data_IF_610375023630
#
_entry.id   IF_610375023630
#
_cell.length_a   1.000
_cell.length_b   1.000
_cell.length_c   1.000
_cell.angle_alpha   90.00
_cell.angle_beta   90.00
_cell.angle_gamma   90.00
#
_symmetry.space_group_name_H-M   'P 1'
#
loop_
_entity.id
_entity.type
_entity.pdbx_description
1 polymer ?
#
# COMPACT_ATOMS: atom_id res chain seq x y z
N UNK A 1 14.82 39.03 5.93
CA UNK A 1 13.83 38.36 4.94
C UNK A 1 14.88 37.58 4.06
N UNK A 2 14.40 36.20 3.96
CA UNK A 2 15.40 35.37 2.87
C UNK A 2 15.21 36.03 1.87
N UNK A 3 16.59 36.02 1.23
CA UNK A 3 16.93 36.12 0.04
C UNK A 3 16.26 35.20 -1.43
N UNK A 4 15.92 33.85 -0.94
CA UNK A 4 15.36 32.72 -1.68
C UNK A 4 13.72 32.59 -1.32
N UNK A 5 13.48 32.38 -2.66
CA UNK A 5 11.47 31.80 -2.75
C UNK A 5 12.05 30.41 -2.96
N UNK A 6 11.15 29.51 -1.94
CA UNK A 6 11.32 27.95 -2.61
C UNK A 6 9.75 27.59 -2.74
N UNK A 7 9.74 26.81 -3.43
CA UNK A 7 8.42 26.55 -3.84
C UNK A 7 8.36 24.89 -4.27
N UNK A 8 7.21 24.17 -3.03
CA UNK A 8 7.44 22.52 -3.17
C UNK A 8 5.92 22.64 -4.08
N UNK A 9 6.19 21.67 -5.31
CA UNK A 9 5.25 20.82 -5.83
C UNK A 9 4.77 19.47 -5.23
N UNK A 10 3.77 19.11 -4.48
CA UNK A 10 3.65 17.67 -4.52
C UNK A 10 2.91 16.71 -5.41
N UNK A 11 3.43 15.74 -5.87
CA UNK A 11 2.47 14.87 -7.04
C UNK A 11 2.21 15.63 -8.40
N UNK A 12 3.63 16.58 -9.04
CA UNK A 12 3.49 16.91 -10.09
C UNK A 12 2.27 16.12 -11.47
N UNK A 13 2.44 15.02 -11.45
CA UNK A 13 1.58 14.02 -12.17
C UNK A 13 0.23 13.84 -12.11
N UNK A 14 0.03 14.74 -11.41
CA UNK A 14 -1.51 14.71 -10.76
C UNK A 14 -2.21 16.13 -11.25
N UNK A 15 -1.52 16.97 -11.94
CA UNK A 15 -1.91 18.52 -12.10
C UNK A 15 -2.65 18.50 -13.60
N UNK A 16 -3.66 19.20 -13.28
CA UNK A 16 -4.65 19.52 -14.74
C UNK A 16 -3.30 20.02 -15.79
N UNK A 17 -3.44 19.36 -16.91
CA UNK A 17 -2.66 20.04 -17.90
C UNK A 17 -2.22 21.41 -18.32
N UNK A 18 -3.60 21.76 -18.20
CA UNK A 18 -3.28 23.54 -18.57
C UNK A 18 -2.09 24.17 -17.06
N UNK A 19 -2.14 23.48 -16.09
CA UNK A 19 -1.44 23.94 -14.94
C UNK A 19 -0.07 23.51 -15.32
N UNK A 20 -0.05 22.31 -15.76
CA UNK A 20 1.24 21.28 -15.91
C UNK A 20 2.15 22.92 -16.80
N UNK A 21 1.61 22.76 -17.88
CA UNK A 21 2.21 23.73 -19.19
C UNK A 21 1.90 25.50 -18.49
N UNK A 22 1.55 25.82 -17.81
CA UNK A 22 1.86 27.09 -17.03
C UNK A 22 2.73 26.94 -16.10
N UNK A 23 3.43 25.55 -15.39
CA UNK A 23 4.45 25.33 -14.61
C UNK A 23 5.77 25.14 -15.73
N UNK A 24 5.91 25.02 -16.78
CA UNK A 24 6.52 24.86 -18.01
C UNK A 24 7.37 25.97 -18.28
N UNK A 25 6.36 27.12 -18.63
CA UNK A 25 7.10 28.37 -18.59
C UNK A 25 7.83 29.01 -17.67
N UNK A 26 7.40 28.74 -16.41
CA UNK A 26 7.85 29.26 -14.58
C UNK A 26 9.16 28.44 -14.68
N UNK A 27 9.71 27.26 -15.34
CA UNK A 27 10.97 27.00 -15.04
C UNK A 27 11.25 26.51 -16.15
N UNK A 28 11.18 27.36 -17.64
CA UNK A 28 11.80 27.78 -18.35
C UNK A 28 12.85 29.61 -17.72
N UNK A 29 12.20 30.13 -17.72
CA UNK A 29 12.60 31.32 -17.03
C UNK A 29 12.03 31.44 -15.39
N UNK A 30 12.38 30.76 -14.60
CA UNK A 30 12.10 31.03 -13.33
C UNK A 30 12.76 32.59 -12.68
N UNK A 31 11.70 32.75 -12.00
CA UNK A 31 12.06 34.15 -10.87
C UNK A 31 13.22 34.31 -10.18
N UNK A 32 13.56 35.50 -10.29
CA UNK A 32 15.30 35.06 -9.51
C UNK A 32 15.37 34.71 -8.08
N UNK A 33 16.41 34.21 -7.98
CA UNK A 33 16.35 33.54 -6.34
C UNK A 33 15.12 32.62 -5.96
N UNK A 34 14.47 31.79 -7.04
CA UNK A 34 13.62 30.66 -6.57
C UNK A 34 13.99 29.19 -7.18
N UNK A 35 14.00 28.55 -6.09
CA UNK A 35 14.02 26.99 -6.16
C UNK A 35 13.19 25.76 -6.02
N UNK A 36 12.95 25.57 -6.98
CA UNK A 36 11.44 24.85 -7.63
C UNK A 36 11.94 22.98 -6.94
N UNK A 37 10.79 22.91 -5.85
CA UNK A 37 10.64 21.08 -5.49
C UNK A 37 9.83 20.69 -5.96
N UNK A 38 10.40 20.20 -6.99
CA UNK A 38 8.97 18.68 -7.25
C UNK A 38 9.54 17.22 -7.01
N UNK A 39 8.08 16.81 -6.30
CA UNK A 39 8.31 15.68 -5.07
C UNK A 39 7.17 14.39 -6.30
N UNK A 40 7.15 13.48 -6.49
CA UNK A 40 6.76 12.87 -7.20
C UNK A 40 6.50 10.93 -6.88
N UNK A 41 5.63 10.31 -6.75
CA UNK A 41 5.96 8.77 -6.78
C UNK A 41 6.13 8.29 -7.86
N UNK A 42 5.86 8.73 -8.76
CA UNK A 42 5.94 8.00 -10.79
C UNK A 42 6.11 9.14 -10.86
N UNK A 43 7.52 9.20 -11.94
CA UNK A 43 7.95 9.63 -12.91
C UNK A 43 7.98 9.50 -14.13
N UNK A 44 7.30 8.32 -14.31
CA UNK A 44 7.06 7.95 -16.26
C UNK A 44 5.66 8.57 -16.26
N UNK A 45 5.06 9.23 -15.41
CA UNK A 45 3.65 9.63 -15.09
C UNK A 45 3.64 11.24 -15.64
N UNK A 46 4.59 11.82 -15.25
CA UNK A 46 5.50 13.25 -15.79
C UNK A 46 5.86 14.00 -17.23
N UNK A 47 5.03 14.94 -17.49
CA UNK A 47 5.52 15.33 -18.82
C UNK A 47 6.96 15.49 -19.08
N UNK A 48 7.23 14.73 -19.92
CA UNK A 48 8.55 14.91 -20.34
C UNK A 48 9.31 16.50 -20.36
N UNK A 49 8.50 17.11 -21.02
CA UNK A 49 8.66 18.37 -21.12
C UNK A 49 9.27 19.14 -20.06
N UNK A 50 8.55 18.41 -18.96
CA UNK A 50 8.95 18.88 -17.26
C UNK A 50 9.85 18.48 -16.81
N UNK A 51 10.40 16.64 -17.02
CA UNK A 51 11.64 16.13 -17.12
C UNK A 51 12.89 16.90 -17.76
N UNK A 52 12.87 17.49 -18.55
CA UNK A 52 13.97 18.01 -19.45
C UNK A 52 14.35 19.21 -18.73
N UNK A 53 13.21 19.78 -17.55
CA UNK A 53 13.98 21.09 -16.99
C UNK A 53 14.58 21.09 -15.85
N UNK A 54 14.44 19.82 -15.11
CA UNK A 54 14.55 19.77 -14.03
C UNK A 54 15.30 18.67 -13.40
N UNK A 55 16.51 18.92 -12.64
CA UNK A 55 17.24 17.91 -12.20
C UNK A 55 17.06 16.59 -11.29
N UNK A 56 16.23 15.57 -11.84
CA UNK A 56 15.99 14.25 -11.28
C UNK A 56 17.31 13.95 -10.03
N UNK A 57 16.44 13.55 -8.98
CA UNK A 57 17.16 13.55 -8.13
C UNK A 57 16.21 12.08 -7.04
N UNK A 58 17.10 10.55 -7.91
CA UNK A 58 16.18 9.37 -6.96
C UNK A 58 16.51 9.36 -5.66
N UNK A 59 15.73 8.85 -5.06
CA UNK A 59 15.30 8.72 -3.48
C UNK A 59 15.43 6.98 -3.37
N UNK A 60 16.31 6.31 -3.31
CA UNK A 60 16.58 4.86 -3.12
C UNK A 60 16.10 4.43 -1.67
N UNK A 61 14.92 3.46 -2.29
CA UNK A 61 14.48 2.40 -0.85
C UNK A 61 15.53 2.05 0.42
N UNK A 62 15.38 2.45 1.70
CA UNK A 62 15.94 2.37 2.44
C UNK A 62 16.62 0.23 2.31
N UNK A 63 17.93 0.09 2.74
CA UNK A 63 18.11 -1.21 3.11
C UNK A 63 17.80 -1.63 4.05
N UNK A 64 17.15 -2.80 4.09
CA UNK A 64 16.41 -3.46 5.73
C UNK A 64 17.81 -3.67 6.74
N UNK A 65 18.89 -3.07 6.66
CA UNK A 65 19.77 -3.23 7.95
C UNK A 65 19.45 -1.74 8.46
N UNK A 66 19.48 -0.90 7.92
CA UNK A 66 19.48 0.56 7.94
C UNK A 66 18.17 0.80 8.56
N UNK A 67 17.07 0.27 8.11
CA UNK A 67 15.91 0.11 8.94
C UNK A 67 15.47 -0.35 10.19
N UNK A 68 16.64 -1.81 10.58
CA UNK A 68 16.70 -2.47 11.12
C UNK A 68 17.08 -1.75 12.53
N UNK A 69 18.26 -1.25 12.49
CA UNK A 69 18.91 -0.14 13.12
C UNK A 69 18.66 1.12 13.18
N UNK A 70 17.61 1.42 12.72
CA UNK A 70 16.90 2.96 13.06
C UNK A 70 16.03 2.07 13.93
N UNK A 71 14.87 1.28 13.99
CA UNK A 71 14.06 0.90 14.85
C UNK A 71 15.00 0.23 16.04
N UNK A 72 15.92 -0.29 16.28
CA UNK A 72 16.40 -1.02 17.71
C UNK A 72 16.73 0.28 18.52
N UNK A 73 17.46 1.32 17.46
CA UNK A 73 18.38 2.42 18.39
C UNK A 73 17.47 3.25 18.72
N UNK A 74 16.56 3.72 17.65
CA UNK A 74 15.66 5.10 18.22
C UNK A 74 14.46 4.89 18.74
N UNK A 75 13.62 3.39 18.81
CA UNK A 75 12.63 3.48 18.87
C UNK A 75 12.12 1.86 20.14
N UNK A 76 13.59 1.75 20.34
CA UNK A 76 14.08 0.58 21.41
C UNK A 76 13.20 -0.80 21.23
N UNK A 77 13.36 -0.84 19.81
CA UNK A 77 12.58 -2.40 19.04
C UNK A 77 13.44 -3.59 19.66
N UNK A 78 12.86 -4.90 19.61
CA UNK A 78 14.10 -6.00 19.70
C UNK A 78 14.32 -6.06 18.69
N UNK A 79 15.71 -6.56 19.06
CA UNK A 79 16.51 -6.70 17.20
C UNK A 79 15.67 -7.67 16.16
N UNK A 80 14.91 -9.50 16.80
CA UNK A 80 14.37 -10.12 16.16
C UNK A 80 13.14 -9.62 15.73
N UNK A 81 12.46 -8.48 16.45
CA UNK A 81 11.00 -7.74 16.25
C UNK A 81 11.49 -6.83 14.80
N UNK A 82 12.82 -5.91 14.92
CA UNK A 82 13.08 -4.99 14.00
C UNK A 82 13.86 -5.85 13.09
N UNK A 83 14.26 -6.55 12.58
CA UNK A 83 14.56 -7.72 11.50
C UNK A 83 12.99 -7.68 10.51
N UNK A 84 12.30 -8.15 11.33
CA UNK A 84 11.07 -9.10 10.71
C UNK A 84 10.13 -7.35 10.26
N UNK A 85 9.82 -6.44 11.17
CA UNK A 85 9.43 -5.19 10.21
C UNK A 85 10.09 -4.47 8.99
N UNK A 86 12.16 -4.45 9.56
CA UNK A 86 12.41 -4.34 8.23
C UNK A 86 12.34 -4.74 6.75
N UNK A 87 12.38 -5.90 7.00
CA UNK A 87 11.92 -7.11 5.50
C UNK A 87 10.41 -6.80 5.58
N UNK A 88 9.38 -6.43 6.14
CA UNK A 88 8.00 -6.54 5.80
C UNK A 88 7.59 -4.82 5.27
N UNK A 89 8.61 -3.59 5.72
CA UNK A 89 8.66 -3.25 5.15
C UNK A 89 8.79 -2.50 3.78
N UNK A 90 10.19 -3.00 3.10
CA UNK A 90 10.49 -2.70 2.06
C UNK A 90 10.95 -1.96 1.59
N UNK A 91 11.88 -1.21 2.65
CA UNK A 91 12.38 0.01 2.47
C UNK A 91 11.92 1.25 2.51
N UNK A 92 10.44 1.19 2.97
CA UNK A 92 9.89 2.31 3.41
C UNK A 92 9.58 2.06 4.73
N UNK A 93 10.43 3.42 5.38
CA UNK A 93 10.59 3.53 7.12
C UNK A 93 9.07 3.92 7.95
N UNK A 94 8.39 5.14 6.66
CA UNK A 94 7.01 5.21 7.08
C UNK A 94 6.32 3.54 7.62
N UNK A 95 6.17 2.81 6.88
CA UNK A 95 5.82 1.60 6.92
C UNK A 95 5.90 0.91 8.05
N UNK A 96 7.65 0.92 7.90
CA UNK A 96 8.09 -0.01 9.12
C UNK A 96 7.85 0.77 10.67
N UNK A 97 7.76 2.37 10.74
CA UNK A 97 6.69 2.73 11.88
C UNK A 97 5.33 2.33 12.22
N UNK A 98 4.35 2.28 10.86
CA UNK A 98 3.01 1.52 10.91
C UNK A 98 2.75 0.19 11.43
N UNK A 99 4.32 -0.26 10.97
CA UNK A 99 4.30 -2.38 11.84
C UNK A 99 4.52 -2.40 12.82
N UNK A 100 5.24 -1.21 13.51
CA UNK A 100 5.84 -1.25 14.99
C UNK A 100 4.26 -0.86 16.10
N UNK A 101 3.10 -0.29 15.44
CA UNK A 101 2.21 -0.10 15.69
C UNK A 101 1.15 -1.45 15.97
N UNK A 102 1.32 -2.63 16.92
CA UNK A 102 0.96 -3.92 16.96
C UNK A 102 -0.40 -3.93 16.49
N UNK A 103 -0.98 -2.84 17.25
CA UNK A 103 -2.75 -2.29 17.03
C UNK A 103 -2.94 -2.21 15.31
N UNK A 104 -2.62 -1.47 14.39
CA UNK A 104 -2.55 -1.48 12.88
C UNK A 104 -2.80 -2.58 12.23
N UNK A 105 -1.52 -3.64 12.43
CA UNK A 105 -1.50 -4.69 11.88
C UNK A 105 -2.28 -5.71 12.25
N UNK A 106 -2.64 -6.08 13.82
CA UNK A 106 -3.15 -7.17 14.34
C UNK A 106 -4.85 -6.88 13.82
N UNK A 107 -4.84 -5.26 13.66
CA UNK A 107 -6.42 -4.58 13.25
C UNK A 107 -6.67 -5.31 11.22
N UNK A 108 -5.26 -5.16 10.85
CA UNK A 108 -5.22 -5.53 9.74
C UNK A 108 -5.63 -6.77 9.29
N UNK A 109 -5.09 -7.67 10.33
CA UNK A 109 -4.94 -8.85 10.39
C UNK A 109 -6.38 -9.56 10.32
N UNK A 110 -7.04 -8.78 11.37
CA UNK A 110 -8.37 -9.50 11.72
C UNK A 110 -9.31 -9.19 10.87
N UNK A 111 -9.22 -8.02 10.08
CA UNK A 111 -9.74 -7.32 9.12
C UNK A 111 -10.21 -8.54 7.84
N UNK A 112 -8.63 -9.02 7.47
CA UNK A 112 -8.55 -9.87 6.09
C UNK A 112 -9.23 -11.21 6.52
N UNK A 113 -8.99 -11.72 8.29
CA UNK A 113 -9.58 -12.92 8.01
C UNK A 113 -10.66 -13.29 8.25
N UNK A 114 -11.54 -11.83 9.17
CA UNK A 114 -12.66 -11.84 8.91
C UNK A 114 -13.18 -12.14 7.34
N UNK A 115 -13.15 -11.17 6.70
CA UNK A 115 -13.69 -10.95 5.27
C UNK A 115 -13.24 -12.48 4.51
N UNK A 116 -11.93 -12.93 4.74
CA UNK A 116 -11.88 -14.79 3.87
C UNK A 116 -12.83 -15.61 4.68
N UNK A 117 -13.17 -15.95 5.77
CA UNK A 117 -13.94 -16.56 6.62
C UNK A 117 -15.36 -15.83 5.99
N UNK A 118 -16.38 -14.42 6.36
CA UNK A 118 -17.07 -14.29 5.54
C UNK A 118 -17.76 -14.79 4.27
N UNK A 119 -16.87 -14.56 3.05
CA UNK A 119 -16.45 -14.66 1.70
C UNK A 119 -16.78 -16.29 1.58
N UNK A 120 -15.89 -17.25 2.07
CA UNK A 120 -16.17 -18.65 2.67
C UNK A 120 -17.47 -18.84 2.71
N UNK A 121 -17.67 -18.24 3.95
CA UNK A 121 -19.37 -18.60 4.31
C UNK A 121 -20.65 -18.33 3.49
N UNK A 122 -20.45 -16.96 2.51
CA UNK A 122 -21.15 -16.78 1.80
C UNK A 122 -22.43 -15.80 2.64
N UNK A 123 -21.82 -15.30 3.81
CA UNK A 123 -22.78 -14.66 4.52
C UNK A 123 -23.23 -13.39 4.05
N UNK A 124 -23.83 -12.96 3.41
CA UNK A 124 -24.42 -11.53 2.90
C UNK A 124 -24.60 -10.40 3.74
N UNK A 125 -25.28 -10.87 4.99
CA UNK A 125 -25.65 -10.37 5.97
C UNK A 125 -24.14 -9.94 7.34
N UNK A 126 -23.71 -10.60 7.10
CA UNK A 126 -22.10 -10.56 7.98
C UNK A 126 -21.23 -9.56 7.10
N UNK A 127 -21.33 -10.12 5.82
CA UNK A 127 -20.60 -9.33 5.16
C UNK A 127 -20.94 -7.73 4.76
N UNK A 128 -22.33 -7.24 4.80
CA UNK A 128 -22.54 -6.05 5.11
C UNK A 128 -22.10 -5.10 6.17
N UNK A 129 -22.14 -5.56 8.05
CA UNK A 129 -21.83 -5.51 8.66
C UNK A 129 -20.10 -5.33 8.80
N UNK A 130 -19.26 -5.93 8.11
CA UNK A 130 -17.91 -5.87 7.71
C UNK A 130 -17.26 -4.72 7.01
N UNK A 131 -18.63 -4.95 5.60
CA UNK A 131 -18.08 -3.42 4.97
C UNK A 131 -18.77 -1.84 5.69
N UNK A 132 -19.87 -2.25 6.53
CA UNK A 132 -19.94 -1.07 7.37
C UNK A 132 -18.83 -0.73 8.44
N UNK A 133 -17.92 -2.00 9.07
CA UNK A 133 -16.90 -1.69 9.57
C UNK A 133 -15.59 -0.64 9.04
N UNK A 134 -15.19 -1.34 8.04
CA UNK A 134 -14.11 -0.94 7.08
C UNK A 134 -14.28 0.20 6.58
N UNK A 135 -15.78 0.76 6.05
CA UNK A 135 -15.93 2.26 5.31
C UNK A 135 -15.78 2.82 6.58
N UNK A 136 -16.09 3.05 7.88
CA UNK A 136 -16.41 3.80 8.77
C UNK A 136 -15.13 4.12 9.35
N UNK A 137 -13.82 3.65 9.04
CA UNK A 137 -12.53 3.92 9.32
C UNK A 137 -12.04 4.87 7.68
N UNK A 138 -10.90 5.86 8.30
CA UNK A 138 -10.13 6.77 7.47
C UNK A 138 -9.82 6.39 6.02
N UNK A 139 -9.96 6.81 4.64
CA UNK A 139 -9.23 6.33 3.48
C UNK A 139 -8.07 5.74 3.47
N UNK A 140 -7.34 6.40 4.01
CA UNK A 140 -5.80 5.94 4.18
C UNK A 140 -5.88 4.39 5.10
N UNK A 141 -6.78 4.64 6.01
CA UNK A 141 -6.82 3.10 6.48
C UNK A 141 -7.33 1.74 5.61
N UNK A 142 -8.12 2.05 4.90
CA UNK A 142 -8.89 1.25 3.99
C UNK A 142 -7.69 0.87 2.59
N UNK A 143 -6.89 2.11 2.28
CA UNK A 143 -6.09 1.94 1.76
C UNK A 143 -4.53 0.82 1.97
N UNK A 144 -4.72 0.86 3.34
CA UNK A 144 -3.52 0.20 4.36
C UNK A 144 -4.03 -0.89 4.51
N UNK A 145 -5.41 -1.32 4.86
CA UNK A 145 -6.02 -2.80 4.62
C UNK A 145 -5.98 -3.35 3.20
N UNK A 146 -6.21 -3.03 1.87
CA UNK A 146 -6.09 -3.60 0.69
C UNK A 146 -4.35 -4.00 0.29
N UNK A 147 -3.75 -2.61 0.69
CA UNK A 147 -2.52 -3.28 0.32
C UNK A 147 -1.88 -4.18 1.26
N UNK A 148 -2.07 -4.38 2.64
CA UNK A 148 -1.88 -5.62 3.32
C UNK A 148 -2.33 -6.97 3.19
N UNK A 149 -3.61 -6.73 2.70
CA UNK A 149 -3.91 -8.14 2.47
C UNK A 149 -4.01 -8.55 1.17
N UNK A 150 -3.59 -7.87 -0.20
CA UNK A 150 -2.21 -8.41 -1.25
C UNK A 150 -1.37 -8.88 -0.86
N UNK A 151 -0.66 -7.99 0.16
CA UNK A 151 0.50 -8.94 1.07
C UNK A 151 0.56 -10.10 1.21
N UNK A 152 -0.72 -10.08 2.14
CA UNK A 152 -0.98 -11.73 2.48
C UNK A 152 -1.46 -12.72 1.61
N UNK A 153 -1.89 -12.32 0.68
CA UNK A 153 -2.46 -12.75 -0.14
C UNK A 153 -1.44 -13.64 -1.09
N UNK A 154 -0.69 -12.58 -1.42
CA UNK A 154 1.12 -13.08 -2.57
C UNK A 154 1.65 -14.62 -1.20
N UNK A 155 1.61 -14.12 0.32
CA UNK A 155 2.14 -15.13 0.75
C UNK A 155 1.78 -16.30 1.19
N UNK A 156 0.40 -16.52 0.97
CA UNK A 156 -0.53 -17.32 1.49
C UNK A 156 -0.41 -18.25 -0.47
N UNK A 157 -0.13 -17.77 -1.56
CA UNK A 157 0.14 -18.36 -2.76
C UNK A 157 1.56 -18.79 -2.80
N UNK A 158 2.96 -18.12 -2.00
CA UNK A 158 4.28 -18.98 -2.11
C UNK A 158 3.83 -19.77 -0.69
N UNK A 159 3.46 -19.76 0.02
CA UNK A 159 3.09 -21.08 0.99
C UNK A 159 2.59 -22.47 0.54
N UNK A 160 1.37 -21.81 -0.29
CA UNK A 160 1.00 -23.23 -1.09
C UNK A 160 1.58 -24.10 -2.19
N UNK A 161 2.61 -23.04 -3.00
CA UNK A 161 3.46 -23.68 -3.82
C UNK A 161 4.65 -24.60 -2.80
N UNK A 162 4.37 -24.34 -2.07
CA UNK A 162 5.37 -24.59 -0.96
C UNK A 162 7.34 -24.33 -1.30
N UNK A 163 7.19 -23.02 -1.99
CA UNK A 163 8.62 -22.29 -2.18
C UNK A 163 9.52 -22.15 -1.31
N UNK A 164 10.37 -22.61 -0.69
CA UNK A 164 11.77 -22.62 -0.06
C UNK A 164 11.97 -21.05 0.84
N UNK A 165 11.29 -20.56 0.31
CA UNK A 165 11.49 -19.02 1.08
C UNK A 165 11.24 -18.93 2.30
N UNK A 166 12.11 -17.73 2.93
CA UNK A 166 11.55 -17.51 4.20
C UNK A 166 10.25 -16.46 3.89
N UNK A 167 8.66 -16.89 4.61
CA UNK A 167 7.70 -16.21 4.61
C UNK A 167 7.46 -15.03 4.96
N UNK A 168 7.43 -13.96 5.08
CA UNK A 168 7.14 -12.64 5.67
C UNK A 168 6.23 -12.87 6.97
N UNK A 169 5.44 -13.92 7.07
CA UNK A 169 4.32 -14.13 7.97
C UNK A 169 4.92 -13.64 9.51
N UNK A 170 3.77 -12.88 10.28
CA UNK A 170 4.08 -13.61 11.40
C UNK A 170 3.79 -14.70 12.02
N UNK A 171 3.48 -15.41 12.99
CA UNK A 171 3.20 -16.50 13.59
C UNK A 171 1.34 -17.12 13.42
N UNK A 172 0.88 -15.67 14.68
CA UNK A 172 -0.50 -15.84 14.12
C UNK A 172 -0.58 -15.56 12.56
N UNK A 173 -0.42 -15.10 11.75
CA UNK A 173 -0.72 -15.11 9.91
C UNK A 173 -0.36 -16.63 9.87
N UNK A 174 1.04 -16.85 10.14
CA UNK A 174 1.26 -18.65 9.71
C UNK A 174 0.23 -19.42 10.39
N UNK A 175 -0.49 -19.80 11.52
CA UNK A 175 -1.13 -20.41 11.52
C UNK A 175 -1.96 -20.33 10.96
N UNK A 176 -2.91 -19.34 10.71
CA UNK A 176 -4.40 -18.63 9.26
C UNK A 176 -3.47 -19.42 8.09
N UNK A 177 -2.72 -19.01 7.74
CA UNK A 177 -2.40 -19.41 6.43
C UNK A 177 -1.66 -20.96 6.50
N UNK A 178 -1.78 -21.32 6.80
CA UNK A 178 -1.44 -22.78 6.90
C UNK A 178 -2.80 -23.60 6.34
N UNK A 179 -3.66 -23.23 7.09
CA UNK A 179 -5.06 -23.58 6.40
C UNK A 179 -5.17 -23.04 5.45
N UNK A 180 -5.57 -21.37 5.29
CA UNK A 180 -6.31 -20.90 4.21
C UNK A 180 -5.18 -20.79 2.99
N UNK A 181 -4.11 -21.25 2.73
CA UNK A 181 -3.21 -21.15 1.62
C UNK A 181 -3.66 -22.09 0.55
N UNK A 182 -4.27 -23.21 0.47
CA UNK A 182 -5.06 -24.03 -0.08
C UNK A 182 -5.79 -23.68 -0.74
N UNK A 183 -6.89 -22.36 -0.41
CA UNK A 183 -7.86 -21.56 -1.31
C UNK A 183 -7.05 -20.54 -2.28
N UNK A 184 -5.85 -20.30 -1.99
CA UNK A 184 -5.37 -19.18 -3.56
C UNK A 184 -3.92 -20.24 -4.05
N UNK A 185 -4.49 -20.48 -5.00
CA UNK A 185 -3.96 -21.19 -6.43
C UNK A 185 -3.00 -20.48 -7.57
N UNK A 186 -2.38 -20.72 -8.22
CA UNK A 186 -2.43 -20.26 -9.92
C UNK A 186 -3.46 -19.76 -10.90
N UNK A 187 -4.32 -20.48 -10.49
CA UNK A 187 -5.79 -20.17 -11.18
C UNK A 187 -6.35 -19.10 -10.67
N UNK A 188 -6.88 -18.96 -9.38
CA UNK A 188 -7.37 -17.74 -8.89
C UNK A 188 -7.04 -16.52 -8.07
N UNK A 189 -5.00 -16.50 -8.32
CA UNK A 189 -4.62 -15.77 -7.91
C UNK A 189 -4.67 -14.17 -8.11
N UNK A 190 -4.79 -14.16 -9.75
CA UNK A 190 -4.78 -13.40 -10.96
C UNK A 190 -6.44 -12.67 -10.77
N UNK A 191 -7.46 -13.34 -10.71
CA UNK A 191 -8.23 -12.69 -10.20
C UNK A 191 -8.86 -12.08 -8.71
N UNK A 192 -7.84 -13.21 -8.02
CA UNK A 192 -7.98 -12.34 -6.11
C UNK A 192 -7.10 -10.91 -6.57
N UNK A 193 -6.28 -11.01 -7.12
CA UNK A 193 -5.08 -9.70 -7.41
C UNK A 193 -5.92 -8.56 -8.03
N UNK A 194 -6.73 -8.93 -9.04
CA UNK A 194 -7.54 -7.77 -9.81
C UNK A 194 -8.36 -7.09 -8.91
N UNK A 195 -9.37 -8.02 -8.30
CA UNK A 195 -10.26 -7.74 -6.71
C UNK A 195 -9.69 -6.57 -6.33
N UNK A 196 -8.92 -7.10 -5.60
CA UNK A 196 -8.13 -5.83 -4.56
C UNK A 196 -7.88 -4.69 -5.09
N UNK A 197 -6.37 -4.73 -6.40
CA UNK A 197 -6.50 -3.58 -7.25
C UNK A 197 -7.43 -2.40 -7.70
N UNK A 198 -8.18 -3.28 -8.05
CA UNK A 198 -9.52 -2.78 -8.74
C UNK A 198 -9.79 -2.03 -7.83
N UNK A 199 -10.35 -2.30 -6.52
CA UNK A 199 -10.55 -1.74 -4.84
C UNK A 199 -10.19 -0.71 -4.77
N UNK A 200 -8.43 -0.49 -4.88
CA UNK A 200 -7.92 -0.14 -4.17
C UNK A 200 -7.61 1.00 -5.11
N UNK A 201 -7.83 1.38 -6.55
CA UNK A 201 -7.86 1.98 -7.43
C UNK A 201 -9.17 2.99 -7.46
N UNK A 202 -10.10 2.09 -7.10
CA UNK A 202 -11.52 3.04 -6.78
C UNK A 202 -11.46 3.89 -5.74
N UNK A 203 -11.07 3.58 -4.44
CA UNK A 203 -10.54 4.24 -3.44
C UNK A 203 -9.83 5.64 -3.31
N UNK A 204 -9.06 5.33 -4.25
CA UNK A 204 -8.01 6.17 -4.36
C UNK A 204 -8.65 7.21 -5.33
N UNK A 205 -9.38 7.26 -6.26
CA UNK A 205 -10.51 7.92 -7.27
C UNK A 205 -12.02 8.31 -6.03
N UNK A 206 -11.79 8.33 -5.34
CA UNK A 206 -12.69 8.59 -4.18
C UNK A 206 -14.07 8.23 -4.60
N UNK A 207 -14.00 6.80 -5.07
CA UNK A 207 -15.79 6.40 -5.48
C UNK A 207 -16.32 6.03 -3.83
N UNK A 208 -17.55 5.56 -3.93
CA UNK A 208 -18.06 5.46 -3.12
C UNK A 208 -17.64 4.30 -2.08
N UNK A 209 -16.82 3.96 -1.21
CA UNK A 209 -16.37 2.92 -0.62
C UNK A 209 -17.00 1.86 0.09
N UNK A 210 -18.51 1.99 0.34
CA UNK A 210 -19.15 0.94 0.52
C UNK A 210 -19.57 0.25 -0.59
N UNK A 211 -19.68 0.55 -1.52
CA UNK A 211 -19.95 -0.06 -2.71
C UNK A 211 -18.95 -1.02 -3.50
N UNK A 212 -17.48 -0.12 -3.08
CA UNK A 212 -16.48 -0.49 -4.01
C UNK A 212 -16.11 -2.00 -2.75
N UNK A 213 -16.03 -1.73 -1.42
CA UNK A 213 -15.68 -2.88 -0.13
C UNK A 213 -16.50 -4.06 -0.79
N UNK A 214 -18.32 -3.70 -0.77
CA UNK A 214 -18.94 -4.54 -1.10
C UNK A 214 -18.77 -5.70 -2.49
N UNK A 215 -18.51 -5.04 -3.91
CA UNK A 215 -18.30 -6.04 -4.68
C UNK A 215 -17.25 -6.41 -4.72
N UNK A 216 -15.88 -6.15 -4.14
CA UNK A 216 -15.07 -6.46 -3.67
C UNK A 216 -15.01 -8.32 -2.66
N UNK A 217 -16.08 -8.01 -1.46
CA UNK A 217 -16.33 -8.99 -1.03
C UNK A 217 -17.24 -9.87 -1.69
N UNK A 218 -17.98 -9.77 -2.79
CA UNK A 218 -18.81 -10.86 -3.24
C UNK A 218 -17.86 -10.93 -4.74
N UNK A 219 -16.62 -10.42 -5.22
CA UNK A 219 -16.29 -11.08 -6.43
C UNK A 219 -14.90 -12.20 -5.80
N UNK A 220 -14.84 -11.93 -4.28
CA UNK A 220 -14.18 -12.83 -3.66
C UNK A 220 -14.81 -13.97 -3.27
N UNK A 221 -15.76 -14.02 -3.34
CA UNK A 221 -17.07 -15.04 -2.74
C UNK A 221 -17.44 -16.24 -3.84
N UNK A 222 -17.11 -15.78 -5.34
CA UNK A 222 -16.93 -16.47 -6.44
C UNK A 222 -15.91 -17.06 -6.62
N UNK A 223 -14.65 -16.32 -6.18
CA UNK A 223 -13.18 -16.53 -7.01
C UNK A 223 -12.96 -17.77 -5.26
N UNK A 224 -13.13 -17.47 -4.69
CA UNK A 224 -12.44 -18.79 -3.63
C UNK A 224 -12.84 -19.85 -3.41
N UNK A 225 -14.48 -19.80 -4.40
CA UNK A 225 -15.24 -21.05 -3.89
C UNK A 225 -15.28 -21.64 -5.55
N UNK A 226 -14.72 -21.47 -6.45
CA UNK A 226 -14.77 -22.19 -7.46
C UNK A 226 -13.85 -23.14 -8.14
#
# INVERSE_FOLDING_TARGET
ESDWKVMIIWLPERMHPAAANKLLKILEEPPDQTLFLLISENTQTILPTILSRVQMIRVPRLPDSDIEKALTEKYAVDQTRARRVALQAGGNFARALSLLSLSAEDQQFDRFVTLMRLVWKKNISEILGWVDELASVGREEQKEFLQYALTLVRENLLLNLKLPFAHRLTEPELEFSRKFSVFIHPDNIEQIHDAFSKAQTHIEANAYDKLVLFDLALSLSEIIRS
#
